data_IF_640026309670
#
_entry.id   IF_640026309670
#
_cell.length_a   1.000
_cell.length_b   1.000
_cell.length_c   1.000
_cell.angle_alpha   90.00
_cell.angle_beta   90.00
_cell.angle_gamma   90.00
#
_symmetry.space_group_name_H-M   'P 1'
#
loop_
_entity.id
_entity.type
_entity.pdbx_description
1 polymer ?
#
# COMPACT_ATOMS: atom_id res chain seq x y z
N UNK A 1 3.41 -15.79 34.67
CA UNK A 1 3.49 -14.09 33.41
C UNK A 1 1.86 -13.46 33.08
N UNK A 2 1.55 -12.24 33.91
CA UNK A 2 0.69 -11.97 34.03
C UNK A 2 0.65 -10.67 32.60
N UNK A 3 0.01 -11.01 31.64
CA UNK A 3 -0.87 -10.42 30.88
C UNK A 3 -1.24 -9.37 30.91
N UNK A 4 -0.46 -7.97 30.63
CA UNK A 4 -0.89 -6.68 30.38
C UNK A 4 -1.89 -6.41 29.65
N UNK A 5 -3.21 -6.20 30.51
CA UNK A 5 -4.07 -6.19 29.63
C UNK A 5 -4.19 -4.64 29.32
N UNK A 6 -4.15 -4.11 28.29
CA UNK A 6 -4.40 -2.55 28.15
C UNK A 6 -5.58 -1.84 28.39
N UNK A 7 -5.18 -0.90 29.33
CA UNK A 7 -6.32 0.09 29.77
C UNK A 7 -7.55 0.22 28.73
N UNK A 8 -8.90 -0.03 28.99
CA UNK A 8 -9.90 -0.14 27.90
C UNK A 8 -9.95 1.62 27.96
N UNK A 9 -9.19 2.67 28.24
CA UNK A 9 -8.75 4.04 27.65
C UNK A 9 -7.75 4.33 26.63
N UNK A 10 -6.76 3.11 26.65
CA UNK A 10 -5.85 3.32 26.15
C UNK A 10 -6.55 2.55 24.69
N UNK A 11 -7.03 1.30 24.85
CA UNK A 11 -7.75 0.62 23.60
C UNK A 11 -8.44 1.61 23.04
N UNK A 12 -9.46 2.68 23.43
CA UNK A 12 -10.08 3.37 22.87
C UNK A 12 -9.28 4.68 22.14
N UNK A 13 -8.21 4.90 22.70
CA UNK A 13 -7.25 6.08 22.10
C UNK A 13 -6.81 5.43 20.92
N UNK A 14 -6.23 4.22 21.06
CA UNK A 14 -5.79 3.40 20.09
C UNK A 14 -6.55 2.99 18.70
N UNK A 15 -8.13 2.61 19.34
CA UNK A 15 -9.27 2.85 18.45
C UNK A 15 -9.34 4.10 17.11
N UNK A 16 -9.24 5.43 18.06
CA UNK A 16 -9.60 6.34 17.51
C UNK A 16 -8.46 6.98 16.37
N UNK A 17 -7.27 6.78 17.15
CA UNK A 17 -5.74 6.88 16.43
C UNK A 17 -5.83 6.25 15.20
N UNK A 18 -6.07 4.60 15.40
CA UNK A 18 -5.85 4.15 14.07
C UNK A 18 -7.63 4.40 12.97
N UNK A 19 -8.66 5.08 13.49
CA UNK A 19 -9.65 5.75 12.51
C UNK A 19 -9.14 6.89 11.94
N UNK A 20 -8.53 7.82 12.63
CA UNK A 20 -7.39 9.15 11.96
C UNK A 20 -6.34 8.65 10.98
N UNK A 21 -5.38 7.73 11.23
CA UNK A 21 -4.51 7.35 10.32
C UNK A 21 -5.46 6.14 9.15
N UNK A 22 -6.62 5.86 9.44
CA UNK A 22 -6.66 4.69 8.24
C UNK A 22 -8.06 5.02 7.47
N UNK A 23 -7.97 6.88 7.33
CA UNK A 23 -8.76 7.71 6.42
C UNK A 23 -8.59 7.44 5.01
N UNK A 24 -8.53 5.99 5.00
CA UNK A 24 -8.73 5.51 3.10
C UNK A 24 -9.96 6.06 2.58
N UNK A 25 -10.44 6.37 1.74
CA UNK A 25 -11.53 7.55 0.88
C UNK A 25 -12.40 6.51 0.51
N UNK A 26 -12.08 5.17 0.09
CA UNK A 26 -13.47 4.30 0.22
C UNK A 26 -13.76 3.38 1.04
N UNK A 27 -13.48 3.06 1.73
CA UNK A 27 -14.59 2.90 3.38
C UNK A 27 -13.39 1.43 3.85
N UNK A 28 -13.93 1.02 4.91
CA UNK A 28 -13.39 -0.60 5.51
C UNK A 28 -13.98 -1.63 4.37
N UNK A 29 -12.96 -2.07 3.70
CA UNK A 29 -12.81 -3.19 3.06
C UNK A 29 -12.35 -3.11 1.85
N UNK A 30 -12.11 -2.15 1.13
CA UNK A 30 -11.66 -1.98 0.26
C UNK A 30 -10.15 -1.09 0.19
N UNK A 31 -9.20 -2.37 0.04
CA UNK A 31 -7.74 -2.47 0.44
C UNK A 31 -7.26 -1.77 -0.81
N UNK A 32 -8.17 -0.55 -1.94
CA UNK A 32 -7.85 0.04 -2.94
C UNK A 32 -5.71 0.71 -2.50
N UNK A 33 -5.13 0.37 -2.55
CA UNK A 33 -3.92 1.05 -2.33
C UNK A 33 -3.81 2.31 -2.72
N UNK A 34 -2.94 3.21 -2.52
CA UNK A 34 -2.54 4.53 -2.94
C UNK A 34 -2.59 4.94 -4.71
N UNK A 35 -2.42 3.46 -5.19
CA UNK A 35 -2.46 2.94 -7.02
C UNK A 35 -3.60 2.19 -7.17
N UNK A 36 -4.40 1.72 -6.64
CA UNK A 36 -5.73 0.47 -7.34
C UNK A 36 -5.80 -0.84 -6.38
N UNK A 37 -5.98 -1.75 -6.85
CA UNK A 37 -6.06 -3.05 -6.77
C UNK A 37 -4.84 -3.97 -6.97
N UNK A 38 -4.80 -4.46 -5.01
CA UNK A 38 -3.77 -5.32 -5.51
C UNK A 38 -3.45 -6.51 -6.46
N UNK A 39 -4.30 -7.23 -6.55
CA UNK A 39 -4.48 -8.19 -7.30
C UNK A 39 -3.63 -7.97 -8.66
N UNK A 40 -3.55 -7.36 -9.74
CA UNK A 40 -3.49 -6.62 -10.71
C UNK A 40 -1.95 -6.67 -10.75
N UNK A 41 -1.38 -6.13 -9.56
CA UNK A 41 -0.09 -6.20 -9.19
C UNK A 41 0.49 -7.74 -8.83
N UNK A 42 0.13 -7.93 -8.30
CA UNK A 42 0.39 -9.79 -7.59
C UNK A 42 0.66 -10.40 -9.27
N UNK A 43 0.22 -10.35 -10.17
CA UNK A 43 0.40 -11.00 -11.44
C UNK A 43 1.84 -10.58 -12.13
N UNK A 44 1.59 -9.07 -11.70
CA UNK A 44 3.05 -8.47 -12.85
C UNK A 44 4.00 -8.72 -11.58
N UNK A 45 4.22 -8.59 -10.69
CA UNK A 45 5.09 -8.72 -9.79
C UNK A 45 5.53 -10.87 -9.76
N UNK A 46 5.05 -11.37 -9.94
CA UNK A 46 5.17 -12.89 -10.04
C UNK A 46 5.47 -12.79 -11.97
N UNK A 47 5.14 -12.16 -13.07
CA UNK A 47 5.09 -12.63 -13.97
C UNK A 47 7.15 -12.37 -14.15
N UNK A 48 6.99 -10.96 -13.29
CA UNK A 48 9.17 -10.82 -13.64
C UNK A 48 9.69 -10.87 -12.76
N UNK A 49 9.49 -11.28 -11.16
CA UNK A 49 10.12 -11.51 -10.21
C UNK A 49 10.26 -12.95 -9.49
N UNK A 50 9.15 -13.83 -10.65
CA UNK A 50 8.81 -14.94 -9.87
C UNK A 50 10.15 -15.99 -10.08
N UNK A 51 10.99 -16.12 -10.66
CA UNK A 51 11.99 -16.90 -10.41
C UNK A 51 12.87 -16.71 -9.03
N UNK A 52 13.07 -15.49 -8.56
CA UNK A 52 13.99 -15.01 -7.64
C UNK A 52 13.18 -15.40 -6.51
N UNK A 53 11.23 -15.51 -6.10
CA UNK A 53 10.80 -16.00 -5.56
C UNK A 53 10.91 -17.47 -5.11
N UNK A 54 10.73 -18.10 -6.45
CA UNK A 54 11.38 -19.29 -6.21
C UNK A 54 12.50 -19.83 -6.03
N UNK A 55 13.54 -19.28 -5.93
CA UNK A 55 14.63 -19.67 -5.34
C UNK A 55 14.77 -18.98 -3.55
N UNK A 56 14.02 -18.24 -3.55
CA UNK A 56 14.00 -17.65 -1.99
C UNK A 56 13.23 -18.54 -1.04
N UNK A 57 12.01 -19.31 -1.84
CA UNK A 57 10.95 -19.86 -0.68
C UNK A 57 10.79 -21.19 -1.82
N UNK A 58 11.02 -21.95 -2.36
CA UNK A 58 10.96 -23.28 -2.54
C UNK A 58 11.16 -24.34 -1.59
N UNK A 59 12.04 -24.05 -0.76
CA UNK A 59 12.25 -25.18 0.14
C UNK A 59 12.19 -24.19 1.67
N UNK A 60 11.86 -23.00 1.50
CA UNK A 60 11.92 -22.47 2.76
C UNK A 60 10.56 -22.24 3.55
N UNK A 61 9.66 -22.24 2.88
CA UNK A 61 8.26 -21.74 2.93
C UNK A 61 7.43 -22.66 2.68
N UNK A 62 7.14 -23.58 3.65
CA UNK A 62 6.09 -24.41 3.28
C UNK A 62 4.55 -24.20 2.78
N UNK A 63 3.97 -24.89 1.85
CA UNK A 63 3.21 -24.70 0.90
C UNK A 63 3.39 -23.98 0.24
N UNK A 64 4.36 -23.51 0.23
CA UNK A 64 4.85 -22.15 -1.58
C UNK A 64 4.19 -23.15 -2.82
N UNK A 65 3.42 -22.88 -3.05
CA UNK A 65 3.28 -22.99 -4.75
C UNK A 65 3.63 -23.13 -6.24
N UNK A 66 5.01 -22.16 -6.05
CA UNK A 66 5.68 -21.94 -7.05
C UNK A 66 4.90 -20.36 -7.21
N UNK A 67 6.17 -20.01 -8.45
CA UNK A 67 5.93 -18.53 -8.72
C UNK A 67 4.58 -18.57 -10.16
N UNK A 68 4.99 -19.88 -10.97
CA UNK A 68 3.99 -20.30 -11.92
C UNK A 68 2.79 -20.93 -11.47
N UNK A 69 2.40 -21.12 -10.11
CA UNK A 69 1.37 -21.84 -10.03
C UNK A 69 -0.23 -20.29 -10.10
N UNK A 70 -1.40 -20.93 -10.82
CA UNK A 70 -2.57 -20.87 -11.81
C UNK A 70 -3.27 -19.71 -10.33
N UNK A 71 -2.54 -20.33 -9.12
CA UNK A 71 -3.43 -20.02 -7.79
C UNK A 71 -2.18 -19.31 -7.12
N UNK A 72 -1.58 -18.88 -7.44
CA UNK A 72 -0.49 -17.82 -6.30
C UNK A 72 -0.98 -16.83 -5.91
N UNK A 73 -1.71 -16.05 -6.57
CA UNK A 73 -2.03 -14.31 -5.77
C UNK A 73 -3.13 -14.94 -5.06
N UNK A 74 -4.41 -15.76 -5.19
CA UNK A 74 -5.26 -16.54 -4.42
C UNK A 74 -4.55 -17.05 -3.04
N UNK A 75 -3.41 -17.57 -3.31
CA UNK A 75 -2.49 -18.05 -2.04
C UNK A 75 -1.39 -16.95 -1.11
N UNK A 76 -1.22 -16.29 -2.15
CA UNK A 76 -0.34 -14.94 -1.56
C UNK A 76 -1.58 -14.07 -0.76
N UNK A 77 -2.79 -13.97 -0.76
CA UNK A 77 -3.85 -13.07 -0.31
C UNK A 77 -3.91 -13.81 1.52
N UNK A 78 -3.80 -14.96 1.33
CA UNK A 78 -4.50 -15.97 2.68
C UNK A 78 -3.40 -15.29 3.36
N UNK A 79 -2.42 -15.80 3.36
CA UNK A 79 -1.07 -14.64 4.14
C UNK A 79 -1.23 -12.98 4.86
N UNK A 80 -1.90 -12.74 3.89
CA UNK A 80 -1.50 -10.82 4.02
C UNK A 80 -2.34 -10.82 5.42
N UNK A 81 -1.37 -9.75 6.69
CA UNK A 81 -1.52 -9.25 7.20
C UNK A 81 -1.85 -7.76 7.35
N UNK A 82 -3.10 -7.49 8.00
CA UNK A 82 -3.39 -5.81 7.97
C UNK A 82 -1.70 -4.84 8.53
N UNK A 83 -1.72 -4.29 8.02
CA UNK A 83 -0.89 -3.13 8.89
C UNK A 83 -1.40 -2.18 9.28
N UNK A 84 -0.99 -2.16 10.76
CA UNK A 84 -1.50 -1.52 11.88
C UNK A 84 -1.03 0.03 11.71
N UNK A 85 -0.28 0.51 10.83
CA UNK A 85 0.61 1.83 10.44
C UNK A 85 0.74 1.68 8.98
N UNK A 86 0.36 2.57 8.26
CA UNK A 86 0.36 2.91 6.87
C UNK A 86 0.10 4.18 6.80
N UNK A 87 1.28 5.12 6.39
CA UNK A 87 1.58 6.56 6.69
C UNK A 87 1.27 6.85 5.09
N UNK A 88 0.68 8.18 4.71
CA UNK A 88 0.49 8.53 3.51
C UNK A 88 0.86 10.03 3.66
N UNK A 89 1.69 10.53 3.08
CA UNK A 89 2.19 12.15 2.86
C UNK A 89 0.89 12.89 2.67
N UNK A 90 0.39 12.61 1.35
CA UNK A 90 -0.72 13.40 0.81
C UNK A 90 -2.07 12.20 0.75
N UNK A 91 -3.06 11.95 1.88
CA UNK A 91 -3.94 11.15 1.81
C UNK A 91 -4.84 11.42 0.83
N UNK A 92 -5.36 13.01 0.49
CA UNK A 92 -6.35 12.73 -0.42
C UNK A 92 -6.03 13.21 -2.06
N UNK A 93 -4.51 12.91 -2.35
CA UNK A 93 -3.93 12.85 -3.53
C UNK A 93 -3.10 11.58 -4.25
N UNK A 94 -3.18 11.44 -5.30
CA UNK A 94 -2.64 10.34 -6.18
C UNK A 94 -1.57 10.72 -6.25
N UNK A 95 -0.69 9.94 -6.70
CA UNK A 95 0.88 10.05 -7.74
C UNK A 95 0.81 10.57 -8.74
N UNK A 96 -0.67 10.64 -9.85
CA UNK A 96 -0.56 11.39 -10.76
C UNK A 96 -0.93 12.85 -10.40
N UNK A 97 -1.95 12.95 -9.26
CA UNK A 97 -2.21 14.40 -9.17
C UNK A 97 -0.90 15.09 -8.66
N UNK A 98 -0.17 14.91 -7.75
CA UNK A 98 0.88 15.68 -7.52
C UNK A 98 2.23 15.79 -8.63
N UNK A 99 2.40 14.39 -9.37
CA UNK A 99 2.96 14.72 -10.78
C UNK A 99 1.94 15.80 -11.90
N UNK A 100 1.38 15.69 -11.72
CA UNK A 100 0.17 16.98 -12.69
C UNK A 100 0.85 18.21 -12.05
N UNK A 101 0.79 17.97 -10.77
CA UNK A 101 0.75 19.69 -10.08
C UNK A 101 2.03 19.98 -10.16
N UNK A 102 3.19 19.37 -9.73
CA UNK A 102 4.59 19.53 -10.55
C UNK A 102 4.45 20.09 -11.78
N UNK A 103 4.37 19.18 -12.77
CA UNK A 103 3.92 20.20 -14.29
C UNK A 103 3.51 21.20 -14.53
N UNK A 104 2.67 21.59 -13.60
CA UNK A 104 1.75 23.15 -13.69
C UNK A 104 2.17 24.18 -13.14
N UNK A 105 3.09 23.93 -11.87
CA UNK A 105 4.55 24.97 -11.18
C UNK A 105 4.91 25.32 -11.82
N UNK A 106 5.47 24.13 -12.60
CA UNK A 106 7.21 24.74 -13.26
C UNK A 106 6.66 25.42 -14.62
N UNK A 107 5.74 24.68 -15.32
CA UNK A 107 4.30 25.99 -16.81
C UNK A 107 4.28 27.09 -16.48
N UNK A 108 3.80 27.32 -15.18
CA UNK A 108 3.59 28.08 -14.53
C UNK A 108 5.21 29.24 -14.37
N UNK A 109 5.78 29.07 -13.22
CA UNK A 109 6.93 29.05 -13.11
C UNK A 109 7.69 30.04 -14.51
N UNK A 110 7.94 29.33 -15.64
CA UNK A 110 7.77 29.71 -17.09
C UNK A 110 7.01 30.32 -17.86
N UNK A 111 6.03 30.77 -17.60
CA UNK A 111 5.25 32.18 -18.04
C UNK A 111 5.22 32.98 -17.27
N UNK A 112 5.51 33.03 -15.84
CA UNK A 112 6.51 34.55 -14.71
C UNK A 112 7.52 35.05 -15.73
N UNK A 113 8.31 33.79 -15.60
CA UNK A 113 10.06 34.71 -15.79
C UNK A 113 9.60 35.42 -17.03
N UNK A 114 9.11 34.29 -18.25
CA UNK A 114 8.64 34.91 -19.99
C UNK A 114 7.73 36.33 -19.66
N UNK A 115 7.00 36.80 -18.27
CA UNK A 115 6.24 37.89 -18.89
C UNK A 115 7.07 38.96 -17.67
N UNK A 116 8.15 38.25 -17.01
CA UNK A 116 8.98 39.29 -16.22
C UNK A 116 9.80 39.97 -16.81
N UNK A 117 10.28 39.47 -18.28
CA UNK A 117 11.23 39.66 -19.08
C UNK A 117 11.21 40.57 -20.46
#
# INVERSE_FOLDING_TARGET
MSQSTISPELAQKFKEYRQTVTREPDGPGKRVGYDGDLKPYLVDIFSKAGPWFDEMFSDVLDGYPGSNAPNIAEWVLQYQVEADLWFASNPDMTVKDIAKAGKMMEAFETLLDAASS
#
